data_IF_996922785008
#
_entry.id   IF_996922785008
#
_cell.length_a   1.000
_cell.length_b   1.000
_cell.length_c   1.000
_cell.angle_alpha   90.00
_cell.angle_beta   90.00
_cell.angle_gamma   90.00
#
_symmetry.space_group_name_H-M   'P 1'
#
loop_
_entity.id
_entity.type
_entity.pdbx_description
1 polymer ?
#
# COMPACT_ATOMS: atom_id res chain seq x y z
N UNK A 1 -64.30 1.95 12.55
CA UNK A 1 -63.33 2.80 12.05
C UNK A 1 -61.82 2.97 12.36
N UNK A 2 -61.13 2.41 12.11
CA UNK A 2 -59.63 1.69 12.21
C UNK A 2 -59.10 2.48 11.33
N UNK A 3 -58.07 3.31 11.58
CA UNK A 3 -57.56 3.76 10.58
C UNK A 3 -55.74 3.21 10.50
N UNK A 4 -55.50 2.53 10.12
CA UNK A 4 -54.07 1.54 9.97
C UNK A 4 -53.10 3.01 9.46
N UNK A 5 -52.85 3.54 10.18
CA UNK A 5 -51.38 4.00 9.80
C UNK A 5 -49.94 2.84 9.12
N UNK A 6 -50.16 3.25 7.70
CA UNK A 6 -49.09 2.24 7.52
C UNK A 6 -47.36 2.99 7.81
N UNK A 7 -46.69 2.38 8.58
CA UNK A 7 -45.30 2.49 9.29
C UNK A 7 -44.35 2.19 7.72
N UNK A 8 -44.24 3.54 6.35
CA UNK A 8 -42.64 3.45 5.89
C UNK A 8 -42.02 2.44 6.95
N UNK A 9 -40.93 1.64 5.93
CA UNK A 9 -39.62 1.07 6.77
C UNK A 9 -38.87 2.42 6.83
N UNK A 10 -38.15 2.06 7.86
CA UNK A 10 -37.10 3.16 7.77
C UNK A 10 -35.92 2.87 6.33
N UNK A 11 -36.05 4.36 5.93
CA UNK A 11 -34.62 4.18 4.36
C UNK A 11 -33.55 4.29 5.09
N UNK A 12 -33.08 2.74 4.90
CA UNK A 12 -31.67 2.14 4.94
C UNK A 12 -30.54 3.31 4.00
N UNK A 13 -30.11 4.28 5.04
CA UNK A 13 -29.18 5.10 4.68
C UNK A 13 -27.90 4.40 3.61
N UNK A 14 -28.15 3.89 2.47
CA UNK A 14 -26.89 3.60 1.89
C UNK A 14 -25.78 4.62 1.14
N UNK A 15 -25.52 4.75 2.36
CA UNK A 15 -24.12 5.48 2.54
C UNK A 15 -23.03 5.73 1.11
N UNK A 16 -23.15 6.35 0.13
CA UNK A 16 -22.41 6.18 -1.87
C UNK A 16 -21.40 5.74 -1.03
N UNK A 17 -20.81 4.97 -1.64
CA UNK A 17 -19.31 4.18 -2.14
C UNK A 17 -18.20 5.19 -2.35
N UNK A 18 -17.39 5.39 -1.47
CA UNK A 18 -16.24 6.08 -0.77
C UNK A 18 -15.14 5.78 -1.97
N UNK A 19 -15.14 6.61 -3.08
CA UNK A 19 -13.38 6.21 -3.66
C UNK A 19 -12.73 6.61 -3.00
N UNK A 20 -11.44 5.99 -2.85
CA UNK A 20 -10.08 5.75 -2.40
C UNK A 20 -8.97 6.17 -3.87
N UNK A 21 -9.07 5.44 -4.76
CA UNK A 21 -8.31 5.55 -5.83
C UNK A 21 -9.24 6.05 -7.11
N UNK A 22 -8.82 6.91 -7.98
CA UNK A 22 -9.35 7.73 -9.00
C UNK A 22 -8.90 8.18 -10.28
N UNK A 23 -8.30 7.09 -11.31
CA UNK A 23 -7.82 7.67 -12.43
C UNK A 23 -9.01 7.93 -13.91
N UNK A 24 -8.66 9.10 -14.56
CA UNK A 24 -9.29 9.28 -15.64
C UNK A 24 -8.13 9.58 -16.54
N UNK A 25 -8.01 9.06 -17.61
CA UNK A 25 -6.97 8.70 -18.84
C UNK A 25 -5.60 9.11 -18.87
N UNK A 26 -5.55 8.41 -18.01
CA UNK A 26 -4.23 8.38 -16.94
C UNK A 26 -2.82 7.79 -18.11
N UNK A 27 -2.02 8.34 -18.36
CA UNK A 27 -0.81 8.62 -19.04
C UNK A 27 0.63 8.39 -18.72
N UNK A 28 1.29 7.50 -18.93
CA UNK A 28 2.68 7.78 -18.81
C UNK A 28 3.66 7.27 -20.34
N UNK A 29 4.16 8.36 -20.36
CA UNK A 29 5.59 8.18 -20.94
C UNK A 29 6.64 8.48 -20.53
N UNK A 30 7.70 7.21 -21.13
CA UNK A 30 8.85 7.37 -20.67
C UNK A 30 9.83 7.71 -21.77
N UNK A 31 10.94 8.74 -21.62
CA UNK A 31 11.87 9.62 -22.71
C UNK A 31 13.07 8.51 -22.28
N UNK A 32 13.85 7.88 -23.62
CA UNK A 32 14.67 6.96 -23.08
C UNK A 32 15.74 6.59 -24.63
N UNK A 33 17.09 6.15 -24.58
CA UNK A 33 18.03 6.55 -25.31
C UNK A 33 19.13 7.56 -25.17
N UNK A 34 20.40 7.82 -25.83
CA UNK A 34 21.29 8.55 -25.61
C UNK A 34 20.81 9.97 -26.13
N UNK A 35 19.74 10.29 -26.86
CA UNK A 35 19.47 11.34 -27.63
C UNK A 35 17.78 11.82 -26.69
N UNK A 36 17.24 10.67 -26.29
CA UNK A 36 16.08 10.91 -25.44
C UNK A 36 14.74 10.36 -26.49
N UNK A 37 15.04 9.95 -27.87
CA UNK A 37 14.32 10.22 -29.09
C UNK A 37 13.31 8.66 -29.16
N UNK A 38 13.10 7.82 -27.92
CA UNK A 38 12.79 6.68 -27.93
C UNK A 38 11.87 7.08 -26.74
N UNK A 39 10.19 6.74 -27.43
CA UNK A 39 9.56 7.25 -26.39
C UNK A 39 8.55 5.46 -26.06
N UNK A 40 8.38 5.25 -24.75
CA UNK A 40 7.93 4.05 -24.03
C UNK A 40 6.53 4.73 -23.31
N UNK A 41 5.30 4.25 -23.87
CA UNK A 41 4.39 4.50 -23.33
C UNK A 41 3.78 3.38 -22.42
N UNK A 42 4.01 3.08 -21.05
CA UNK A 42 3.85 2.79 -20.44
C UNK A 42 2.91 2.37 -19.54
N UNK A 43 2.05 3.55 -19.56
CA UNK A 43 0.65 3.55 -19.00
C UNK A 43 -0.43 4.08 -20.18
N UNK A 44 -1.69 3.71 -20.48
CA UNK A 44 -2.11 4.29 -21.98
C UNK A 44 -3.82 4.41 -21.52
N UNK A 45 -4.37 5.33 -21.19
CA UNK A 45 -5.36 5.71 -21.11
C UNK A 45 -6.32 5.31 -19.52
N UNK A 46 -5.55 5.12 -18.64
CA UNK A 46 -5.67 4.15 -17.48
C UNK A 46 -6.52 4.88 -16.73
N UNK A 47 -7.98 4.54 -17.35
CA UNK A 47 -9.55 4.91 -16.09
C UNK A 47 -9.70 3.81 -15.31
N UNK A 48 -9.71 4.10 -13.81
CA UNK A 48 -9.67 3.29 -13.15
C UNK A 48 -10.55 3.92 -11.52
N UNK A 49 -11.45 3.15 -10.85
CA UNK A 49 -11.84 3.40 -9.61
C UNK A 49 -12.39 2.71 -8.43
N UNK A 50 -11.43 2.40 -7.20
CA UNK A 50 -11.54 1.90 -6.27
C UNK A 50 -11.83 2.75 -5.11
N UNK A 51 -13.01 1.70 -4.53
CA UNK A 51 -13.87 2.08 -3.07
C UNK A 51 -13.27 1.84 -2.06
N UNK A 52 -13.61 2.18 -0.83
CA UNK A 52 -12.92 1.78 0.63
C UNK A 52 -13.52 0.53 0.87
N UNK A 53 -12.21 0.16 1.52
CA UNK A 53 -12.71 -1.53 2.12
C UNK A 53 -12.24 -2.49 0.81
N UNK A 54 -12.08 -1.77 -0.28
CA UNK A 54 -11.81 -2.82 -1.56
C UNK A 54 -10.53 -3.41 -1.19
N UNK A 55 -10.16 -5.10 -1.91
CA UNK A 55 -9.27 -5.42 -2.17
C UNK A 55 -8.84 -5.57 -3.43
N UNK A 56 -8.04 -4.73 -5.00
CA UNK A 56 -8.24 -4.74 -5.60
C UNK A 56 -6.34 -5.25 -6.34
N UNK A 57 -6.37 -5.95 -7.23
CA UNK A 57 -5.36 -6.37 -7.57
C UNK A 57 -4.84 -6.48 -9.39
N UNK A 58 -3.49 -5.87 -9.63
CA UNK A 58 -3.75 -5.75 -10.87
C UNK A 58 -2.63 -6.80 -11.81
N UNK A 59 -3.28 -7.40 -12.84
CA UNK A 59 -3.00 -8.56 -13.23
C UNK A 59 -2.61 -8.60 -14.46
N UNK A 60 -0.92 -9.40 -15.26
CA UNK A 60 -0.69 -8.68 -16.80
C UNK A 60 0.56 -8.62 -16.79
N UNK A 61 1.21 -9.14 -17.86
CA UNK A 61 2.76 -9.60 -18.17
C UNK A 61 3.64 -8.53 -17.56
N UNK A 62 5.01 -8.77 -17.78
CA UNK A 62 5.89 -8.24 -17.22
C UNK A 62 6.17 -6.99 -18.12
N UNK A 63 6.41 -5.72 -17.85
CA UNK A 63 6.23 -4.55 -18.87
C UNK A 63 4.68 -4.13 -19.10
N UNK A 64 3.32 -4.68 -18.43
CA UNK A 64 2.11 -3.98 -18.83
C UNK A 64 2.13 -2.78 -18.09
N UNK A 65 2.55 -2.31 -17.21
CA UNK A 65 2.91 -0.78 -16.60
C UNK A 65 2.39 -1.16 -15.64
N UNK A 66 1.78 -2.00 -14.57
CA UNK A 66 1.43 -2.55 -13.52
C UNK A 66 2.02 -1.69 -12.10
N UNK A 67 3.60 -1.56 -12.15
CA UNK A 67 4.41 -0.57 -11.20
C UNK A 67 4.40 0.31 -11.65
N UNK A 68 4.67 0.85 -12.56
CA UNK A 68 4.07 2.34 -12.84
C UNK A 68 2.77 2.78 -12.96
N UNK A 69 2.03 2.48 -12.74
CA UNK A 69 0.47 2.45 -12.14
C UNK A 69 0.80 3.10 -11.18
N UNK A 70 0.91 1.92 -10.45
CA UNK A 70 1.58 2.28 -8.69
C UNK A 70 2.35 3.24 -8.44
N UNK A 71 3.29 3.36 -8.83
CA UNK A 71 4.33 4.58 -8.27
C UNK A 71 3.37 5.96 -8.94
N UNK A 72 2.73 5.96 -10.26
CA UNK A 72 2.07 7.14 -10.65
C UNK A 72 0.87 7.18 -9.19
N UNK A 73 0.32 6.22 -8.77
CA UNK A 73 -0.68 6.96 -7.71
C UNK A 73 0.04 6.99 -6.72
N UNK A 74 1.11 6.22 -6.28
CA UNK A 74 2.07 6.82 -4.83
C UNK A 74 2.38 8.67 -4.85
N UNK A 75 2.39 9.02 -6.41
CA UNK A 75 2.79 10.54 -6.54
C UNK A 75 4.72 10.12 -6.46
N UNK A 76 5.21 9.35 -6.60
CA UNK A 76 6.55 9.15 -6.97
C UNK A 76 6.84 8.86 -8.63
N UNK A 77 6.29 8.82 -9.37
CA UNK A 77 6.57 8.95 -10.88
C UNK A 77 5.24 9.98 -11.15
N UNK A 78 5.66 11.12 -11.80
CA UNK A 78 4.30 11.58 -12.20
C UNK A 78 4.04 11.10 -13.72
N UNK A 79 2.55 11.44 -13.93
CA UNK A 79 1.94 10.92 -14.87
C UNK A 79 2.41 12.08 -16.07
N UNK A 80 2.69 11.80 -17.79
CA UNK A 80 2.44 12.66 -18.90
C UNK A 80 1.36 12.92 -18.81
N UNK A 81 0.08 13.03 -18.73
CA UNK A 81 -0.75 13.13 -19.02
C UNK A 81 -2.31 12.46 -18.25
N UNK A 82 -3.71 12.80 -18.56
CA UNK A 82 -4.80 12.36 -17.34
C UNK A 82 -4.62 13.25 -16.10
N UNK A 83 -5.44 12.65 -15.40
CA UNK A 83 -6.00 12.99 -13.73
C UNK A 83 -6.05 12.19 -13.24
N UNK A 84 -5.55 12.10 -11.88
CA UNK A 84 -5.95 11.12 -10.88
C UNK A 84 -5.67 11.73 -9.24
N UNK A 85 -6.55 11.00 -8.42
CA UNK A 85 -7.10 11.32 -7.03
C UNK A 85 -6.20 10.26 -6.05
N UNK A 86 -6.06 10.43 -4.83
CA UNK A 86 -5.84 9.35 -4.00
C UNK A 86 -6.32 9.87 -2.67
N UNK A 87 -7.66 9.12 -1.98
CA UNK A 87 -8.03 9.35 -1.00
C UNK A 87 -8.74 11.42 -0.99
N UNK A 88 -9.47 11.44 -1.88
CA UNK A 88 -10.02 12.63 -2.55
C UNK A 88 -8.85 13.66 -2.71
N UNK A 89 -7.66 13.56 -3.08
CA UNK A 89 -6.78 14.71 -3.39
C UNK A 89 -6.09 14.13 -4.54
N UNK A 90 -5.24 15.35 -5.32
CA UNK A 90 -4.32 15.14 -6.26
C UNK A 90 -3.35 14.20 -6.42
N UNK A 91 -3.18 13.68 -7.38
CA UNK A 91 -1.62 12.83 -7.22
C UNK A 91 -0.62 13.68 -6.79
N UNK A 92 0.57 12.95 -6.01
CA UNK A 92 1.21 13.67 -5.13
C UNK A 92 1.63 14.57 -4.27
N UNK A 93 0.33 14.79 -3.81
CA UNK A 93 -0.39 15.86 -2.77
C UNK A 93 0.13 15.00 -0.94
N UNK A 94 1.36 16.12 -0.98
CA UNK A 94 2.00 14.74 0.72
C UNK A 94 1.19 14.81 1.84
N UNK A 95 -0.30 15.17 2.36
CA UNK A 95 -1.22 14.99 3.09
C UNK A 95 -1.38 13.81 3.10
N UNK A 96 -1.46 13.01 2.05
CA UNK A 96 -1.75 11.68 1.73
C UNK A 96 -0.53 10.84 2.16
N UNK A 97 0.34 11.07 2.08
CA UNK A 97 1.58 10.05 2.48
C UNK A 97 1.75 9.87 4.22
N UNK A 98 1.06 10.25 4.86
CA UNK A 98 0.44 9.94 6.37
C UNK A 98 -0.57 9.30 6.32
N UNK A 99 -1.36 8.87 5.55
CA UNK A 99 -2.39 7.98 5.38
C UNK A 99 -2.36 6.78 4.45
N UNK A 100 -1.07 6.27 3.78
CA UNK A 100 -0.77 5.43 3.01
C UNK A 100 0.57 4.41 3.17
N UNK A 101 0.23 3.09 3.29
CA UNK A 101 1.16 2.26 3.45
C UNK A 101 2.27 1.85 2.12
N UNK A 102 3.29 1.72 1.77
CA UNK A 102 3.73 1.12 0.43
C UNK A 102 5.16 0.11 0.77
N UNK A 103 5.05 -0.92 0.47
CA UNK A 103 5.68 -2.30 0.29
C UNK A 103 6.29 -2.30 -0.64
N UNK A 104 6.92 -1.90 -1.53
CA UNK A 104 7.69 -2.38 -2.93
C UNK A 104 8.30 -3.46 -2.76
N UNK A 105 8.53 -3.98 -4.44
CA UNK A 105 8.74 -5.30 -4.48
C UNK A 105 10.44 -5.24 -3.90
N UNK A 106 11.10 -4.81 -4.14
CA UNK A 106 12.45 -4.75 -3.71
C UNK A 106 12.58 -3.93 -2.91
N UNK A 107 12.69 -3.22 -1.45
CA UNK A 107 12.51 -2.56 -1.00
C UNK A 107 14.04 -1.98 -0.29
N UNK A 108 14.40 -0.75 -0.41
CA UNK A 108 15.79 -0.21 -0.20
C UNK A 108 16.15 0.66 1.07
N UNK A 109 16.48 -0.70 1.68
CA UNK A 109 17.17 -0.17 3.35
C UNK A 109 18.54 0.25 4.10
N UNK A 110 18.50 0.75 5.12
CA UNK A 110 20.00 1.27 5.52
C UNK A 110 20.39 -0.11 6.02
N UNK A 111 20.91 -1.02 5.57
CA UNK A 111 21.20 -2.36 5.82
C UNK A 111 21.74 -2.54 6.95
N UNK A 112 22.92 -1.80 7.36
CA UNK A 112 23.34 -1.28 8.56
C UNK A 112 22.71 -1.08 10.07
N UNK A 113 21.04 -1.26 10.01
CA UNK A 113 20.22 -0.90 10.90
C UNK A 113 19.89 -2.09 11.34
N UNK A 114 19.40 -2.32 13.11
CA UNK A 114 18.69 -3.37 12.82
C UNK A 114 17.28 -3.24 12.51
N UNK A 115 15.89 -3.96 12.55
CA UNK A 115 14.99 -4.28 11.86
C UNK A 115 14.03 -3.29 13.15
N UNK A 116 14.36 -3.44 14.59
CA UNK A 116 14.47 -2.48 15.37
C UNK A 116 13.93 -1.16 15.28
N UNK A 117 15.78 -1.23 15.03
CA UNK A 117 16.08 0.52 14.72
C UNK A 117 15.19 0.90 13.47
N UNK A 118 15.46 0.28 12.68
CA UNK A 118 14.58 0.53 11.19
C UNK A 118 12.80 0.95 11.56
N UNK A 119 12.28 -0.08 12.51
CA UNK A 119 10.74 0.48 12.58
C UNK A 119 10.75 1.17 13.64
N UNK A 120 12.00 1.74 14.11
CA UNK A 120 11.46 2.95 14.94
C UNK A 120 12.18 4.38 14.15
N UNK A 121 12.80 4.41 13.18
CA UNK A 121 13.31 5.37 12.46
C UNK A 121 12.28 5.91 11.41
N UNK A 122 11.47 4.64 10.97
CA UNK A 122 10.25 4.98 10.04
C UNK A 122 9.11 5.42 10.58
N UNK A 123 8.85 5.13 12.20
CA UNK A 123 8.02 5.58 13.27
C UNK A 123 8.21 6.98 13.55
N UNK A 124 9.27 7.56 13.42
CA UNK A 124 9.84 9.12 13.31
C UNK A 124 9.33 9.59 12.30
N UNK A 125 9.66 8.99 11.32
CA UNK A 125 8.89 9.93 9.87
C UNK A 125 7.81 10.35 9.87
N UNK A 126 6.88 9.37 10.45
CA UNK A 126 5.35 9.43 10.33
C UNK A 126 5.01 10.40 11.91
N UNK A 127 6.06 10.99 12.39
CA UNK A 127 5.55 11.34 13.83
C UNK A 127 4.70 10.96 14.80
N UNK A 128 4.88 9.01 15.01
CA UNK A 128 3.72 8.50 15.72
C UNK A 128 4.62 8.62 17.09
N UNK A 129 4.00 9.07 18.16
CA UNK A 129 4.39 9.16 19.68
C UNK A 129 5.03 8.25 20.71
N UNK A 130 6.26 8.71 21.32
CA UNK A 130 6.79 7.16 22.01
C UNK A 130 5.92 5.85 22.84
N UNK A 131 4.85 6.51 23.30
CA UNK A 131 3.52 5.57 24.32
C UNK A 131 3.19 4.70 23.12
N UNK A 132 2.91 5.33 21.31
CA UNK A 132 1.92 4.18 20.31
C UNK A 132 3.09 3.15 19.48
N UNK A 133 4.28 4.08 19.58
CA UNK A 133 5.06 2.94 18.78
C UNK A 133 5.92 1.92 19.82
N UNK A 134 6.40 1.88 20.96
CA UNK A 134 5.95 1.55 22.03
C UNK A 134 5.24 -0.28 21.94
N UNK A 135 3.99 0.54 22.07
CA UNK A 135 3.07 -1.05 21.38
C UNK A 135 2.71 -1.39 20.32
N UNK A 136 2.97 -0.57 19.09
CA UNK A 136 2.82 -0.67 17.79
C UNK A 136 3.93 -1.84 17.09
N UNK A 137 4.98 -1.70 17.66
CA UNK A 137 6.25 -2.12 17.07
C UNK A 137 6.17 -3.55 17.06
N UNK A 138 6.08 -3.95 18.77
CA UNK A 138 5.93 -5.40 19.02
C UNK A 138 4.87 -6.16 18.34
N UNK A 139 3.76 -5.45 18.01
CA UNK A 139 2.30 -6.10 17.54
C UNK A 139 2.54 -6.40 15.73
N UNK A 140 3.15 -5.51 15.36
CA UNK A 140 3.68 -5.77 13.68
C UNK A 140 4.74 -6.52 13.69
N UNK A 141 5.40 -6.79 14.12
CA UNK A 141 6.75 -7.59 14.09
C UNK A 141 6.00 -8.96 14.46
N UNK A 142 5.00 -9.25 15.50
CA UNK A 142 3.98 -10.57 16.12
C UNK A 142 3.34 -10.84 14.51
N UNK A 143 2.30 -9.90 13.61
CA UNK A 143 1.91 -10.15 12.90
C UNK A 143 2.30 -10.24 11.57
N UNK A 144 3.61 -10.14 11.33
CA UNK A 144 4.58 -10.47 10.00
C UNK A 144 5.48 -11.56 10.10
N UNK A 145 5.03 -11.94 11.70
CA UNK A 145 5.96 -13.36 11.97
C UNK A 145 7.27 -13.64 11.94
N UNK A 146 8.12 -12.12 12.45
CA UNK A 146 9.35 -11.71 12.41
C UNK A 146 9.71 -11.36 13.69
N UNK A 147 10.39 -12.41 14.47
CA UNK A 147 11.12 -12.89 15.91
C UNK A 147 11.56 -10.99 16.24
N UNK A 148 11.08 -10.82 17.58
CA UNK A 148 11.54 -9.83 18.11
C UNK A 148 13.19 -9.76 18.35
N UNK A 149 13.52 -10.77 18.62
CA UNK A 149 15.13 -11.18 19.20
C UNK A 149 16.02 -10.39 17.88
N UNK A 150 15.49 -11.59 16.57
CA UNK A 150 16.08 -11.09 15.17
C UNK A 150 15.88 -9.27 15.25
N UNK A 151 14.99 -8.92 14.97
CA UNK A 151 14.21 -7.52 15.09
C UNK A 151 15.57 -6.56 15.88
N UNK A 152 15.43 -7.19 16.94
CA UNK A 152 16.98 -6.24 18.00
C UNK A 152 18.67 -6.53 17.91
N UNK A 153 18.24 -8.05 17.12
CA UNK A 153 19.74 -8.26 17.53
C UNK A 153 20.68 -8.32 15.90
N UNK A 154 19.96 -8.41 14.97
CA UNK A 154 20.50 -8.76 13.76
C UNK A 154 19.84 -7.68 12.91
N UNK A 155 21.20 -6.76 12.35
CA UNK A 155 21.23 -6.03 11.80
C UNK A 155 20.62 -6.29 10.03
N UNK A 156 19.96 -5.42 9.50
CA UNK A 156 19.18 -5.75 7.71
C UNK A 156 19.82 -6.75 6.79
N UNK A 157 20.92 -6.12 6.37
CA UNK A 157 21.98 -6.78 5.80
C UNK A 157 22.05 -8.09 6.36
N UNK A 158 22.13 -8.79 7.69
CA UNK A 158 21.86 -10.42 7.58
C UNK A 158 20.69 -11.24 7.65
N UNK A 159 19.88 -10.24 7.05
CA UNK A 159 17.71 -10.67 7.14
C UNK A 159 17.98 -11.62 5.30
N UNK A 160 17.30 -12.92 5.67
CA UNK A 160 17.38 -13.64 4.32
C UNK A 160 16.02 -12.20 3.93
N UNK A 161 15.85 -12.79 2.13
CA UNK A 161 15.08 -12.14 1.57
C UNK A 161 13.15 -11.97 2.19
N UNK A 162 13.08 -13.38 2.81
CA UNK A 162 11.76 -13.05 3.66
C UNK A 162 11.82 -12.55 5.01
N UNK A 163 12.79 -12.51 5.27
CA UNK A 163 12.95 -11.38 6.37
C UNK A 163 13.14 -10.02 6.41
N UNK A 164 13.11 -9.78 5.24
CA UNK A 164 13.64 -8.27 4.26
C UNK A 164 12.70 -7.96 3.91
N UNK A 165 10.98 -9.02 2.89
CA UNK A 165 9.94 -8.75 3.03
C UNK A 165 8.56 -8.75 4.49
N UNK A 166 9.09 -9.50 5.39
CA UNK A 166 8.33 -9.34 6.56
C UNK A 166 8.96 -7.78 7.23
N UNK A 167 9.88 -7.27 7.17
CA UNK A 167 10.30 -6.00 7.84
C UNK A 167 9.60 -4.66 6.97
N UNK A 168 9.57 -4.91 5.58
CA UNK A 168 9.48 -4.22 4.46
C UNK A 168 7.68 -4.00 4.71
N UNK A 169 6.97 -5.06 5.02
CA UNK A 169 5.54 -5.27 5.57
C UNK A 169 5.00 -4.66 6.58
N UNK A 170 6.16 -4.79 7.62
CA UNK A 170 5.97 -3.81 9.09
C UNK A 170 5.81 -2.59 8.81
N UNK A 171 6.54 -1.69 8.05
CA UNK A 171 7.42 -0.38 7.96
C UNK A 171 6.00 0.11 6.58
N UNK A 172 5.02 -0.69 6.45
CA UNK A 172 4.34 0.01 4.97
C UNK A 172 2.85 -0.09 6.29
N UNK A 173 3.01 -1.17 7.13
CA UNK A 173 1.72 -0.87 7.54
C UNK A 173 1.79 0.40 8.96
N UNK A 174 3.34 0.80 9.83
CA UNK A 174 3.20 1.29 10.70
C UNK A 174 3.13 2.93 10.86
N UNK A 175 2.23 3.00 10.03
CA UNK A 175 1.69 4.49 10.86
C UNK A 175 -0.02 4.54 10.37
N UNK A 176 -0.57 2.94 10.69
CA UNK A 176 -1.88 2.15 10.62
C UNK A 176 -2.69 2.91 9.00
N UNK A 177 -2.40 2.83 7.97
CA UNK A 177 -2.70 3.31 6.82
C UNK A 177 -4.06 3.21 6.45
N UNK A 178 -4.97 3.67 5.43
CA UNK A 178 -6.23 3.90 4.92
C UNK A 178 -5.96 2.84 3.65
N UNK A 179 -5.05 2.94 3.25
CA UNK A 179 -4.55 2.64 1.91
C UNK A 179 -3.43 1.70 2.00
N UNK A 180 -3.25 0.53 1.64
CA UNK A 180 -2.57 -0.11 1.41
C UNK A 180 -1.77 -0.44 0.15
N UNK A 181 -0.54 0.21 -0.76
CA UNK A 181 -0.18 -0.37 -1.84
C UNK A 181 1.32 -1.69 -1.53
N UNK A 182 0.75 -2.86 -2.57
CA UNK A 182 1.79 -3.88 -2.61
C UNK A 182 2.18 -4.05 -3.84
N UNK A 183 3.63 -3.71 -3.94
CA UNK A 183 4.35 -4.45 -5.46
C UNK A 183 4.68 -5.37 -5.34
N UNK A 184 4.43 -6.63 -5.61
CA UNK A 184 4.89 -8.15 -6.07
C UNK A 184 4.94 -8.64 -4.60
N UNK A 185 3.85 -8.50 -3.65
CA UNK A 185 4.69 -8.60 -1.98
C UNK A 185 4.75 -10.30 -1.64
N UNK A 186 4.82 -11.13 -2.79
CA UNK A 186 4.66 -12.65 -2.77
C UNK A 186 5.95 -13.33 -3.48
N UNK A 187 6.88 -12.15 -4.21
CA UNK A 187 7.97 -12.41 -4.67
C UNK A 187 9.09 -12.90 -4.18
N UNK A 188 9.24 -14.30 -4.16
CA UNK A 188 10.78 -14.35 -3.47
C UNK A 188 10.24 -15.25 -2.28
N UNK A 189 9.07 -15.01 -1.58
CA UNK A 189 8.54 -15.85 -0.62
C UNK A 189 8.25 -17.48 -0.68
N UNK A 190 9.04 -18.51 -0.02
CA UNK A 190 8.68 -19.87 0.09
C UNK A 190 6.46 -19.82 -0.08
N UNK A 191 6.14 -21.20 -0.35
CA UNK A 191 4.74 -21.34 0.04
C UNK A 191 4.48 -20.66 1.68
N UNK A 192 4.77 -21.05 2.53
CA UNK A 192 4.34 -20.56 4.09
C UNK A 192 4.26 -19.40 4.01
N UNK A 193 5.35 -18.22 3.52
CA UNK A 193 5.46 -17.03 3.69
C UNK A 193 4.56 -16.21 2.83
N UNK A 194 3.67 -16.97 1.58
CA UNK A 194 2.93 -16.31 1.04
C UNK A 194 1.63 -16.71 1.26
N UNK A 195 1.51 -17.61 1.97
CA UNK A 195 0.27 -18.06 2.88
C UNK A 195 0.41 -16.77 4.52
N UNK A 196 1.18 -16.75 4.74
CA UNK A 196 1.14 -15.44 5.59
C UNK A 196 0.96 -14.13 5.21
N UNK A 197 1.49 -13.46 3.69
CA UNK A 197 1.35 -12.47 3.38
C UNK A 197 -0.35 -12.15 2.63
N UNK A 198 -0.81 -13.22 2.31
CA UNK A 198 -2.38 -13.49 2.34
C UNK A 198 -2.96 -13.41 3.71
N UNK A 199 -2.76 -14.07 4.86
CA UNK A 199 -3.46 -13.45 5.62
C UNK A 199 -3.23 -12.44 6.33
N UNK A 200 -2.54 -11.63 6.20
CA UNK A 200 -2.31 -10.28 6.56
C UNK A 200 -3.28 -9.18 5.72
N UNK A 201 -3.15 -9.62 4.18
CA UNK A 201 -4.07 -8.55 3.32
C UNK A 201 -5.60 -9.41 3.83
N UNK A 202 -5.91 -11.19 4.67
CA UNK A 202 -7.90 -10.73 4.93
C UNK A 202 -7.60 -10.55 6.08
N UNK A 203 -6.65 -10.10 6.88
CA UNK A 203 -6.89 -9.55 8.25
C UNK A 203 -6.87 -7.94 7.88
N UNK A 204 -6.11 -7.15 6.82
CA UNK A 204 -6.51 -5.80 6.66
C UNK A 204 -7.73 -5.40 6.02
N UNK A 205 -8.12 -6.18 5.25
CA UNK A 205 -9.69 -6.19 4.48
C UNK A 205 -10.93 -6.56 5.85
N UNK A 206 -10.80 -7.33 6.73
CA UNK A 206 -11.56 -7.53 7.35
C UNK A 206 -11.65 -6.05 8.37
N UNK A 207 -10.40 -5.18 8.90
CA UNK A 207 -10.59 -4.13 9.47
C UNK A 207 -10.97 -3.10 8.56
N UNK A 208 -11.39 -3.18 7.01
CA UNK A 208 -12.04 -2.17 6.76
C UNK A 208 -10.88 -1.24 6.09
N UNK A 209 -9.30 -1.50 5.54
CA UNK A 209 -8.64 -1.26 5.01
C UNK A 209 -8.58 -1.50 3.66
N UNK A 210 -8.15 -0.39 2.56
CA UNK A 210 -8.39 -0.58 1.10
C UNK A 210 -7.01 -1.23 0.81
N UNK A 211 -6.84 -2.11 -0.03
CA UNK A 211 -5.61 -2.90 -0.25
C UNK A 211 -5.45 -2.79 -2.07
N UNK A 212 -4.37 -2.22 -2.48
CA UNK A 212 -4.12 -2.27 -4.12
C UNK A 212 -2.60 -2.90 -3.92
N UNK A 213 -2.86 -4.29 -5.02
CA UNK A 213 -1.54 -4.82 -4.84
C UNK A 213 -1.32 -5.19 -7.03
N UNK A 214 0.24 -5.52 -6.91
CA UNK A 214 -0.06 -6.14 -8.20
C UNK A 214 0.64 -7.22 -8.30
#
# INVERSE_FOLDING_TARGET
>A
MEQSTLTLPPQLTTSEPIPVVQTSQLRKVYRTGFWLNQKIESLKNCSLTVYQGETFGLLGPNGAGKTTLLKTLLGIVRPTGGEGWLLGHPLGNVKVKQRIGYLPENPYFYDYLTGWEFLHFTAGLFQIPHQVKRKRIPRLLELVGLSQSAARKKQLRQYSKGMLQRIGMAQALINNPEVVFLDEPMSGLDPMGRYQIREIIMSLKAQGKTIFFN
#
